data_IF_624544827395
#
_entry.id   IF_624544827395
#
_cell.length_a   1.000
_cell.length_b   1.000
_cell.length_c   1.000
_cell.angle_alpha   90.00
_cell.angle_beta   90.00
_cell.angle_gamma   90.00
#
_symmetry.space_group_name_H-M   'P 1'
#
loop_
_entity.id
_entity.type
_entity.pdbx_description
1 polymer ?
#
# COMPACT_ATOMS: atom_id res chain seq x y z
N UNK A 1 18.16 39.07 -8.92
CA UNK A 1 19.10 38.15 -9.47
C UNK A 1 19.06 36.79 -9.38
N UNK A 2 17.88 36.27 -8.94
CA UNK A 2 16.54 34.53 -8.59
C UNK A 2 16.49 34.67 -9.98
N UNK A 3 15.52 35.47 -10.50
CA UNK A 3 15.07 35.62 -12.28
C UNK A 3 15.77 34.85 -12.88
N UNK A 4 16.93 36.03 -12.96
CA UNK A 4 17.90 35.62 -14.20
C UNK A 4 18.78 34.27 -14.10
N UNK A 5 18.91 33.82 -12.90
CA UNK A 5 19.54 32.23 -12.59
C UNK A 5 18.55 31.41 -12.87
N UNK A 6 17.22 31.57 -12.36
CA UNK A 6 16.34 30.39 -12.44
C UNK A 6 16.01 30.57 -14.09
N UNK A 7 16.21 31.42 -15.02
CA UNK A 7 15.97 31.21 -16.20
C UNK A 7 16.72 30.95 -17.22
N UNK A 8 18.24 31.03 -16.73
CA UNK A 8 19.62 30.18 -16.83
C UNK A 8 19.22 28.56 -17.08
N UNK A 9 18.96 28.02 -15.38
CA UNK A 9 18.67 26.75 -15.12
C UNK A 9 17.49 26.40 -15.90
N UNK A 10 16.76 26.82 -16.08
CA UNK A 10 15.41 26.14 -17.14
C UNK A 10 15.60 26.15 -18.58
N UNK A 11 16.87 27.29 -19.10
CA UNK A 11 17.20 27.06 -20.54
C UNK A 11 18.52 26.02 -20.38
N UNK A 12 19.08 25.63 -19.21
CA UNK A 12 19.97 24.41 -19.05
C UNK A 12 19.40 23.14 -19.46
N UNK A 13 18.44 22.77 -18.60
CA UNK A 13 17.68 22.38 -18.75
C UNK A 13 16.43 21.91 -19.89
N UNK A 14 16.46 22.82 -20.90
CA UNK A 14 15.62 22.70 -21.61
C UNK A 14 15.60 21.67 -22.45
N UNK A 15 16.74 20.99 -22.88
CA UNK A 15 17.36 19.84 -23.86
C UNK A 15 16.50 18.51 -22.91
N UNK A 16 16.16 18.36 -21.94
CA UNK A 16 16.76 17.08 -21.31
C UNK A 16 14.41 17.09 -20.83
N UNK A 17 13.77 17.88 -21.58
CA UNK A 17 12.44 17.56 -21.11
C UNK A 17 12.29 17.52 -19.34
N UNK A 18 11.30 17.01 -19.42
CA UNK A 18 10.49 16.88 -18.32
C UNK A 18 10.64 15.77 -17.53
N UNK A 19 11.68 15.57 -16.44
CA UNK A 19 12.39 14.45 -15.49
C UNK A 19 11.65 14.71 -14.20
N UNK A 20 11.98 13.19 -13.65
CA UNK A 20 11.16 13.16 -11.87
C UNK A 20 12.11 14.23 -11.52
N UNK A 21 11.36 14.63 -10.38
CA UNK A 21 12.00 15.14 -9.40
C UNK A 21 12.93 16.92 -10.19
N UNK A 22 12.76 17.22 -11.41
CA UNK A 22 13.18 18.36 -11.93
C UNK A 22 12.80 19.69 -11.43
N UNK A 23 11.91 19.71 -10.66
CA UNK A 23 11.31 20.72 -9.47
C UNK A 23 11.94 20.79 -8.30
N UNK A 24 12.76 19.89 -7.81
CA UNK A 24 13.25 19.62 -6.48
C UNK A 24 15.14 19.78 -7.03
N UNK A 25 15.44 19.51 -8.29
CA UNK A 25 16.85 19.73 -8.29
C UNK A 25 17.03 21.18 -9.27
N UNK A 26 15.79 21.82 -9.90
CA UNK A 26 16.07 22.98 -9.86
C UNK A 26 16.48 23.80 -8.57
N UNK A 27 15.33 23.62 -7.96
CA UNK A 27 15.36 24.40 -6.58
C UNK A 27 16.58 23.97 -5.54
N UNK A 28 16.96 23.10 -5.64
CA UNK A 28 18.24 23.01 -5.34
C UNK A 28 19.82 23.44 -5.39
N UNK A 29 19.81 23.48 -7.05
CA UNK A 29 20.89 23.92 -7.55
C UNK A 29 20.37 25.84 -8.18
N UNK A 30 19.23 26.29 -8.04
CA UNK A 30 19.38 27.72 -7.89
C UNK A 30 19.13 28.08 -6.27
N UNK A 31 19.08 27.41 -5.61
CA UNK A 31 19.33 27.96 -4.11
C UNK A 31 21.49 27.88 -4.02
N UNK A 32 22.18 26.76 -4.66
CA UNK A 32 23.77 26.84 -4.43
C UNK A 32 24.07 27.92 -5.58
N UNK A 33 23.30 28.17 -6.61
CA UNK A 33 23.74 29.42 -7.38
C UNK A 33 24.09 30.89 -6.96
N UNK A 34 22.44 30.96 -5.95
CA UNK A 34 22.39 32.20 -5.55
C UNK A 34 23.48 32.23 -4.20
N UNK A 35 24.14 31.09 -3.51
CA UNK A 35 24.86 31.19 -2.15
C UNK A 35 26.25 31.68 -2.84
N UNK A 36 26.49 30.96 -4.17
CA UNK A 36 27.63 31.51 -4.59
C UNK A 36 27.56 33.17 -5.20
N UNK A 37 26.68 33.28 -5.83
CA UNK A 37 26.34 34.75 -6.43
C UNK A 37 26.66 35.36 -5.11
N UNK A 38 26.50 35.26 -4.26
CA UNK A 38 26.11 36.14 -2.85
C UNK A 38 27.87 36.62 -2.47
N UNK A 39 28.73 35.01 -2.21
CA UNK A 39 29.81 35.63 -2.26
C UNK A 39 30.53 36.04 -2.84
N UNK A 40 30.32 35.98 -4.44
CA UNK A 40 31.33 36.55 -5.21
C UNK A 40 30.70 38.42 -4.88
N UNK A 41 30.18 38.66 -4.53
CA UNK A 41 29.19 39.89 -4.06
C UNK A 41 30.34 40.26 -2.83
N UNK A 42 30.35 39.63 -1.78
CA UNK A 42 30.93 39.92 -0.82
C UNK A 42 32.33 40.66 -1.05
N UNK A 43 33.09 39.10 -1.88
CA UNK A 43 34.44 39.81 -2.40
C UNK A 43 34.78 40.73 -3.39
N UNK A 44 33.74 41.42 -3.54
CA UNK A 44 33.93 42.87 -4.14
C UNK A 44 33.52 42.68 -5.97
N UNK A 45 33.09 41.55 -6.48
CA UNK A 45 32.62 42.06 -8.18
C UNK A 45 31.78 42.56 -7.98
N UNK A 46 31.30 43.20 -9.34
CA UNK A 46 30.00 43.68 -9.87
C UNK A 46 28.86 43.01 -10.04
N UNK A 47 27.52 42.95 -10.23
CA UNK A 47 26.36 42.04 -10.04
C UNK A 47 26.96 41.52 -11.54
N UNK A 48 27.23 42.08 -12.84
CA UNK A 48 27.48 40.79 -13.74
C UNK A 48 28.43 40.14 -14.03
N UNK A 49 29.88 41.09 -13.08
CA UNK A 49 31.05 39.56 -12.95
C UNK A 49 30.54 38.63 -12.10
N UNK A 50 29.65 39.08 -10.99
CA UNK A 50 29.38 37.51 -9.95
C UNK A 50 28.55 36.89 -10.96
N UNK A 51 27.26 37.48 -11.33
CA UNK A 51 26.44 36.60 -12.22
C UNK A 51 26.97 35.72 -13.15
N UNK A 52 27.95 36.28 -14.05
CA UNK A 52 28.87 35.40 -15.30
C UNK A 52 30.06 34.79 -14.65
N UNK A 53 30.67 34.85 -13.44
CA UNK A 53 31.59 33.85 -12.84
C UNK A 53 30.28 32.48 -12.24
N UNK A 54 29.74 32.73 -11.53
CA UNK A 54 28.40 31.83 -11.40
C UNK A 54 27.87 30.84 -12.20
N UNK A 55 27.44 31.39 -13.41
CA UNK A 55 27.16 30.25 -14.58
C UNK A 55 28.48 29.64 -15.11
N UNK A 56 29.52 30.47 -14.98
CA UNK A 56 30.87 29.42 -15.67
C UNK A 56 31.23 28.38 -14.73
N UNK A 57 30.68 28.42 -13.65
CA UNK A 57 31.10 27.90 -12.60
C UNK A 57 30.34 26.47 -12.41
N UNK A 58 28.82 26.11 -12.84
CA UNK A 58 27.45 25.99 -12.61
C UNK A 58 28.40 24.13 -13.49
N UNK A 59 29.29 24.34 -14.24
CA UNK A 59 29.61 23.26 -15.15
C UNK A 59 29.08 22.61 -16.09
N UNK A 60 28.70 21.64 -16.66
CA UNK A 60 28.33 20.59 -17.81
C UNK A 60 26.84 20.38 -17.19
N UNK A 61 25.60 20.16 -17.40
CA UNK A 61 24.12 19.82 -17.06
C UNK A 61 24.18 18.40 -17.39
N UNK A 62 25.13 17.71 -18.28
CA UNK A 62 25.22 16.53 -18.78
C UNK A 62 25.85 15.28 -17.70
N UNK A 63 27.04 16.11 -16.75
CA UNK A 63 27.42 15.65 -15.93
C UNK A 63 26.71 15.53 -14.78
N UNK A 64 25.80 16.46 -14.26
CA UNK A 64 24.77 16.20 -13.62
C UNK A 64 23.55 15.49 -14.06
N UNK A 65 23.13 15.39 -15.21
CA UNK A 65 22.14 14.00 -15.91
C UNK A 65 22.67 12.77 -15.40
N UNK A 66 23.81 12.55 -15.56
CA UNK A 66 24.64 11.05 -15.03
C UNK A 66 24.86 10.90 -14.02
N UNK A 67 24.71 11.98 -12.95
CA UNK A 67 24.83 11.76 -11.46
C UNK A 67 22.69 11.24 -11.02
N UNK A 68 22.28 12.09 -11.65
CA UNK A 68 20.76 11.70 -10.82
C UNK A 68 20.06 10.31 -10.99
N UNK A 69 20.10 9.64 -10.07
CA UNK A 69 19.37 8.57 -10.04
C UNK A 69 18.40 8.59 -11.51
N UNK A 70 18.99 7.99 -12.30
CA UNK A 70 18.07 7.27 -13.53
C UNK A 70 17.16 6.67 -12.73
N UNK A 71 15.90 7.50 -13.26
CA UNK A 71 14.64 6.84 -12.71
C UNK A 71 14.60 6.30 -13.82
N UNK A 72 15.03 4.52 -13.59
CA UNK A 72 14.91 3.56 -14.23
C UNK A 72 14.28 3.71 -15.81
N UNK A 73 14.75 3.55 -17.25
CA UNK A 73 13.67 3.17 -18.05
C UNK A 73 12.66 2.16 -17.71
N UNK A 74 13.61 1.14 -16.57
CA UNK A 74 12.68 0.12 -16.38
C UNK A 74 10.98 0.78 -15.39
N UNK A 75 11.10 2.62 -14.96
CA UNK A 75 9.97 2.78 -14.78
C UNK A 75 9.03 2.76 -15.84
N UNK A 76 9.63 4.09 -16.55
CA UNK A 76 8.89 3.76 -17.71
C UNK A 76 7.85 3.54 -18.46
N UNK A 77 9.27 2.00 -18.83
CA UNK A 77 8.75 0.93 -19.84
C UNK A 77 7.87 -0.10 -18.50
N UNK A 78 7.62 0.08 -17.17
CA UNK A 78 6.59 -0.12 -16.30
C UNK A 78 5.51 0.66 -16.25
N UNK A 79 5.19 1.74 -16.49
CA UNK A 79 4.08 3.09 -16.42
C UNK A 79 3.49 2.43 -18.13
N UNK A 80 4.39 2.17 -18.77
CA UNK A 80 3.80 1.92 -20.40
C UNK A 80 3.38 0.48 -20.36
N UNK A 81 4.25 -0.79 -19.77
CA UNK A 81 3.57 -1.69 -19.43
C UNK A 81 2.50 -1.97 -19.06
N UNK A 82 2.43 -1.24 -17.64
CA UNK A 82 1.02 -1.02 -17.00
C UNK A 82 -0.39 -0.44 -17.53
N UNK A 83 0.17 0.77 -18.65
CA UNK A 83 -1.43 0.85 -19.39
C UNK A 83 -1.37 0.54 -20.23
N UNK A 84 -0.39 -0.53 -21.60
CA UNK A 84 -0.67 -1.81 -22.39
C UNK A 84 -1.61 -2.46 -21.48
N UNK A 85 -0.68 -2.84 -20.26
CA UNK A 85 -2.06 -3.92 -19.63
C UNK A 85 -3.63 -3.61 -19.27
N UNK A 86 -3.75 -2.65 -18.57
CA UNK A 86 -4.92 -1.43 -18.43
C UNK A 86 -5.85 -1.83 -19.75
N UNK A 87 -5.35 -1.63 -21.09
CA UNK A 87 -5.77 -1.24 -22.67
C UNK A 87 -6.22 -2.59 -22.40
N UNK A 88 -5.40 -4.08 -22.24
CA UNK A 88 -5.78 -4.90 -23.17
C UNK A 88 -6.45 -6.19 -22.13
N UNK A 89 -6.56 -5.62 -20.48
CA UNK A 89 -7.69 -5.86 -19.93
C UNK A 89 -8.41 -5.44 -19.64
N UNK A 90 -8.89 -4.45 -20.42
CA UNK A 90 -10.05 -3.72 -20.63
C UNK A 90 -10.65 -4.63 -21.84
N UNK A 91 -10.44 -5.08 -22.58
CA UNK A 91 -10.90 -5.78 -24.08
C UNK A 91 -10.77 -7.52 -24.18
N UNK A 92 -10.12 -7.59 -22.63
CA UNK A 92 -9.95 -9.44 -22.40
C UNK A 92 -11.00 -10.03 -21.00
N UNK A 93 -12.31 -10.30 -21.79
CA UNK A 93 -12.74 -11.32 -20.75
C UNK A 93 -12.13 -11.99 -19.54
N UNK A 94 -11.96 -12.16 -18.34
CA UNK A 94 -11.39 -12.92 -17.12
C UNK A 94 -10.03 -13.83 -17.99
N UNK A 95 -9.93 -14.13 -16.41
CA UNK A 95 -8.67 -15.55 -16.48
C UNK A 95 -7.25 -15.04 -16.71
N UNK A 96 -6.81 -13.86 -16.28
CA UNK A 96 -5.75 -13.49 -16.67
C UNK A 96 -4.27 -13.85 -15.57
N UNK A 97 -3.44 -14.77 -16.34
CA UNK A 97 -2.48 -15.96 -16.07
C UNK A 97 -1.29 -14.77 -15.45
N UNK A 98 -0.87 -13.95 -14.26
CA UNK A 98 -0.14 -13.25 -13.47
C UNK A 98 1.37 -14.50 -12.23
N UNK A 99 0.90 -15.57 -12.67
CA UNK A 99 1.70 -16.36 -11.73
C UNK A 99 2.86 -16.35 -12.10
N UNK A 100 3.82 -16.01 -10.90
CA UNK A 100 5.24 -15.82 -11.02
C UNK A 100 5.53 -14.14 -11.53
N UNK A 101 4.87 -13.41 -11.73
CA UNK A 101 5.04 -12.22 -12.22
C UNK A 101 5.32 -11.17 -11.49
N UNK A 102 6.40 -10.13 -11.78
CA UNK A 102 6.94 -9.46 -11.14
C UNK A 102 6.27 -7.42 -11.52
N UNK A 103 4.95 -7.52 -10.57
CA UNK A 103 3.90 -6.67 -10.71
C UNK A 103 4.51 -5.26 -9.59
N UNK A 104 5.23 -5.22 -8.83
CA UNK A 104 5.69 -5.23 -7.91
C UNK A 104 5.81 -2.82 -7.86
N UNK A 105 4.66 -2.36 -7.61
CA UNK A 105 4.52 -1.06 -7.40
C UNK A 105 3.22 -0.63 -8.98
N UNK A 106 2.59 -1.74 -9.25
CA UNK A 106 1.86 -1.35 -10.89
C UNK A 106 0.57 -0.93 -9.95
N UNK A 107 0.18 -0.11 -10.67
CA UNK A 107 -1.39 0.47 -10.46
C UNK A 107 -2.22 -0.48 -11.24
N UNK A 108 -3.16 -1.12 -10.93
CA UNK A 108 -4.14 -2.07 -11.09
C UNK A 108 -5.61 -1.35 -10.75
N UNK A 109 -5.35 -0.26 -10.31
CA UNK A 109 -6.31 0.51 -10.20
C UNK A 109 -7.99 0.59 -11.37
N UNK A 110 -8.99 0.08 -10.22
CA UNK A 110 -10.21 0.40 -11.62
C UNK A 110 -10.42 -0.45 -12.97
N UNK A 111 -9.76 -1.95 -12.18
CA UNK A 111 -9.90 -3.19 -13.21
C UNK A 111 -10.67 -4.36 -13.18
N UNK A 112 -11.04 -4.96 -13.96
CA UNK A 112 -11.82 -5.83 -14.00
C UNK A 112 -10.95 -7.31 -13.95
N UNK A 113 -10.51 -7.94 -12.89
CA UNK A 113 -9.43 -8.95 -12.87
C UNK A 113 -10.26 -10.64 -12.00
N UNK A 114 -11.03 -10.52 -12.39
CA UNK A 114 -11.70 -11.63 -11.45
C UNK A 114 -11.47 -12.72 -12.47
N UNK A 115 -11.13 -14.33 -11.36
CA UNK A 115 -10.64 -15.20 -11.49
C UNK A 115 -9.17 -15.53 -12.17
N UNK A 116 -8.47 -14.12 -11.92
CA UNK A 116 -7.30 -13.99 -11.99
C UNK A 116 -6.28 -15.25 -11.55
N UNK A 117 -5.12 -15.69 -11.86
CA UNK A 117 -3.98 -16.05 -10.97
C UNK A 117 -2.66 -15.55 -10.64
N UNK A 118 -2.27 -15.13 -9.60
CA UNK A 118 -1.45 -14.13 -9.33
C UNK A 118 -0.46 -15.51 -8.29
N UNK A 119 -1.22 -16.48 -8.53
CA UNK A 119 -0.12 -17.42 -7.51
C UNK A 119 1.55 -16.80 -7.45
N UNK A 120 2.17 -17.18 -6.65
CA UNK A 120 3.39 -16.63 -6.27
C UNK A 120 4.26 -15.02 -7.00
N UNK A 121 3.67 -14.27 -7.07
CA UNK A 121 3.87 -13.45 -7.43
C UNK A 121 4.43 -12.42 -6.81
N UNK A 122 5.48 -11.54 -7.55
CA UNK A 122 5.41 -10.25 -6.13
C UNK A 122 4.82 -9.16 -6.21
N UNK A 123 3.93 -8.55 -5.71
CA UNK A 123 3.36 -7.92 -5.93
C UNK A 123 2.64 -6.54 -4.87
N UNK A 124 3.82 -6.78 -4.56
CA UNK A 124 4.56 -5.21 -3.44
C UNK A 124 4.13 -3.81 -3.80
N UNK A 125 3.50 -3.12 -3.04
CA UNK A 125 3.13 -1.69 -2.87
C UNK A 125 2.24 -1.84 -4.67
N UNK A 126 1.35 -2.41 -4.80
CA UNK A 126 0.49 -2.85 -6.15
C UNK A 126 -0.81 -2.11 -5.55
N UNK A 127 -1.36 -1.19 -6.49
CA UNK A 127 -2.68 -0.95 -6.20
C UNK A 127 -3.88 -1.61 -6.74
N UNK A 128 -4.61 -2.04 -6.26
CA UNK A 128 -5.50 -2.90 -6.93
C UNK A 128 -7.11 -1.99 -6.08
N UNK A 129 -6.92 -0.81 -6.32
CA UNK A 129 -8.08 -0.06 -5.62
C UNK A 129 -9.36 -0.14 -6.55
N UNK A 130 -10.34 -0.02 -5.72
CA UNK A 130 -11.68 -0.65 -6.60
C UNK A 130 -11.59 -1.40 -7.86
N UNK A 131 -10.78 -2.05 -8.05
CA UNK A 131 -10.43 -3.59 -8.98
C UNK A 131 -11.62 -4.59 -8.51
N UNK A 132 -11.77 -5.19 -9.26
CA UNK A 132 -13.13 -6.84 -9.46
C UNK A 132 -12.09 -7.76 -9.22
N UNK A 133 -11.52 -8.53 -8.18
CA UNK A 133 -10.82 -9.66 -8.34
C UNK A 133 -11.42 -10.76 -7.52
N UNK A 134 -12.99 -10.56 -7.91
CA UNK A 134 -13.81 -11.97 -7.33
C UNK A 134 -13.55 -13.14 -8.01
N UNK A 135 -13.07 -14.35 -7.01
CA UNK A 135 -12.49 -15.83 -7.41
C UNK A 135 -11.38 -15.98 -7.97
N UNK A 136 -10.25 -14.60 -7.76
CA UNK A 136 -9.23 -14.76 -7.68
C UNK A 136 -7.98 -15.44 -6.90
N UNK A 137 -6.98 -15.41 -7.28
CA UNK A 137 -5.63 -16.90 -6.21
C UNK A 137 -4.21 -15.66 -6.50
N UNK A 138 -3.92 -15.66 -4.89
CA UNK A 138 -2.63 -15.40 -4.38
C UNK A 138 -2.20 -16.15 -3.53
N UNK A 139 -2.11 -17.03 -3.85
CA UNK A 139 -1.27 -18.25 -3.07
C UNK A 139 -0.07 -17.97 -3.14
N UNK A 140 0.64 -18.04 -1.72
CA UNK A 140 2.54 -17.77 -1.67
C UNK A 140 3.24 -16.79 -2.12
N UNK A 141 2.21 -15.59 -2.46
CA UNK A 141 2.50 -14.33 -3.17
C UNK A 141 3.16 -13.25 -2.19
N UNK A 142 3.91 -12.11 -2.62
CA UNK A 142 4.88 -11.02 -1.68
C UNK A 142 3.67 -9.78 -2.03
N UNK A 143 2.39 -9.93 -0.68
CA UNK A 143 1.58 -8.62 -1.31
C UNK A 143 2.02 -7.61 -0.32
N UNK A 144 3.23 -7.45 0.32
CA UNK A 144 3.28 -6.49 1.35
C UNK A 144 3.36 -4.80 0.93
N UNK A 145 2.50 -3.93 1.84
CA UNK A 145 2.29 -2.71 1.25
C UNK A 145 1.34 -2.48 -0.25
N UNK A 146 0.87 -3.44 -0.23
CA UNK A 146 0.04 -3.79 -0.99
C UNK A 146 -1.47 -2.81 -0.83
N UNK A 147 -2.06 -2.01 -1.92
CA UNK A 147 -3.35 -1.63 -1.94
C UNK A 147 -4.63 -1.78 -2.45
N UNK A 148 -5.88 -2.74 -1.68
CA UNK A 148 -6.88 -3.24 -2.14
C UNK A 148 -8.17 -2.09 -1.58
N UNK A 149 -7.88 -0.72 -1.18
CA UNK A 149 -8.67 -0.07 -1.23
C UNK A 149 -10.37 -0.42 -1.51
N UNK A 150 -11.34 -0.87 -1.22
CA UNK A 150 -12.87 -0.74 -2.18
C UNK A 150 -12.88 -2.07 -2.59
N UNK A 151 -11.70 -2.77 -2.97
CA UNK A 151 -11.83 -3.63 -3.66
C UNK A 151 -12.76 -5.05 -3.57
N UNK A 152 -13.51 -5.41 -4.73
CA UNK A 152 -14.25 -6.68 -4.78
C UNK A 152 -13.25 -7.74 -4.47
N UNK A 153 -13.10 -8.58 -3.27
CA UNK A 153 -12.40 -9.78 -3.24
C UNK A 153 -13.19 -10.76 -2.97
N UNK A 154 -14.65 -11.00 -2.83
CA UNK A 154 -15.36 -11.88 -2.83
C UNK A 154 -14.90 -13.28 -3.44
N UNK A 155 -14.64 -14.38 -2.37
CA UNK A 155 -13.92 -15.64 -2.60
C UNK A 155 -12.53 -16.12 -3.10
N UNK A 156 -11.79 -14.66 -2.77
CA UNK A 156 -10.55 -14.54 -2.96
C UNK A 156 -9.68 -15.39 -2.08
N UNK A 157 -8.29 -16.02 -2.99
CA UNK A 157 -7.55 -17.02 -1.91
C UNK A 157 -6.26 -16.19 -1.71
N UNK A 158 -5.72 -16.05 -0.29
CA UNK A 158 -4.42 -15.54 -0.15
C UNK A 158 -3.97 -16.44 0.72
N UNK A 159 -4.04 -17.48 0.62
CA UNK A 159 -3.56 -18.99 1.39
C UNK A 159 -1.94 -18.88 1.61
N UNK A 160 -1.29 -18.55 2.50
CA UNK A 160 0.27 -19.09 2.57
C UNK A 160 0.92 -17.19 2.22
N UNK A 161 0.39 -16.53 1.75
CA UNK A 161 1.05 -15.40 1.35
C UNK A 161 1.31 -14.00 2.69
N UNK A 162 2.09 -13.06 1.81
CA UNK A 162 2.51 -12.28 3.27
C UNK A 162 1.64 -11.03 2.66
N UNK A 163 0.71 -10.28 3.40
CA UNK A 163 0.08 -8.87 3.20
C UNK A 163 0.72 -8.06 4.27
N UNK A 164 1.47 -8.15 5.02
CA UNK A 164 1.78 -7.39 5.65
C UNK A 164 1.31 -5.99 5.69
N UNK A 165 1.33 -4.59 6.12
CA UNK A 165 0.99 -3.39 6.43
C UNK A 165 0.15 -3.45 4.75
N UNK A 166 -0.60 -4.33 3.93
CA UNK A 166 -1.45 -3.93 3.27
C UNK A 166 -2.76 -3.72 3.95
N UNK A 167 -3.55 -2.48 2.94
CA UNK A 167 -4.61 -1.75 3.26
C UNK A 167 -5.89 -2.38 2.57
N UNK A 168 -6.59 -2.94 3.37
CA UNK A 168 -7.98 -3.62 2.86
C UNK A 168 -9.06 -2.56 3.31
N UNK A 169 -8.93 -1.34 3.48
CA UNK A 169 -10.11 -0.93 3.98
C UNK A 169 -11.04 -0.54 2.58
N UNK A 170 -12.24 -0.49 3.38
CA UNK A 170 -13.50 -0.92 2.70
C UNK A 170 -13.87 -1.54 1.59
N UNK A 171 -12.64 -2.78 1.56
CA UNK A 171 -12.97 -3.69 0.50
C UNK A 171 -14.24 -5.19 1.30
N UNK A 172 -14.27 -5.47 0.18
CA UNK A 172 -15.38 -6.63 -0.31
C UNK A 172 -14.98 -7.85 0.35
N UNK A 173 -14.34 -8.52 1.60
CA UNK A 173 -13.92 -9.69 1.76
C UNK A 173 -14.98 -10.86 2.16
N UNK A 174 -16.34 -11.08 1.73
CA UNK A 174 -17.01 -12.04 1.51
C UNK A 174 -16.29 -13.28 1.30
N UNK A 175 -16.21 -14.70 2.18
CA UNK A 175 -15.53 -15.97 2.20
C UNK A 175 -14.32 -15.31 1.39
N UNK A 176 -13.67 -14.44 1.74
CA UNK A 176 -12.08 -14.68 1.70
C UNK A 176 -11.29 -15.09 2.16
N UNK A 177 -10.46 -16.10 1.63
CA UNK A 177 -9.79 -17.10 2.46
C UNK A 177 -8.39 -16.32 2.58
N UNK A 178 -7.55 -15.69 3.78
CA UNK A 178 -6.67 -15.65 4.49
C UNK A 178 -6.37 -16.38 5.49
N UNK A 179 -6.37 -17.31 5.04
CA UNK A 179 -5.65 -18.55 6.06
C UNK A 179 -4.27 -18.96 5.79
N UNK A 180 -3.08 -18.86 6.93
CA UNK A 180 -1.49 -19.12 7.13
C UNK A 180 -1.14 -17.94 6.31
N UNK A 181 -1.34 -16.28 6.72
CA UNK A 181 -1.47 -15.23 6.13
C UNK A 181 -0.62 -14.38 7.57
N UNK A 182 0.28 -13.81 6.84
CA UNK A 182 0.85 -12.23 7.60
C UNK A 182 0.19 -11.24 7.29
N UNK A 183 -0.50 -10.89 8.37
CA UNK A 183 -1.50 -9.37 8.32
C UNK A 183 -0.66 -8.61 8.95
N UNK A 184 0.20 -8.48 9.24
CA UNK A 184 1.06 -7.67 10.71
C UNK A 184 1.01 -6.38 9.86
N UNK A 185 0.05 -5.23 11.26
CA UNK A 185 -0.66 -4.30 10.59
C UNK A 185 -1.11 -3.91 9.51
N UNK A 186 -1.57 -4.82 8.77
CA UNK A 186 -3.00 -4.72 8.03
C UNK A 186 -3.98 -3.54 8.16
N UNK A 187 -4.80 -2.84 7.37
CA UNK A 187 -5.56 -2.26 7.77
C UNK A 187 -6.98 -2.52 7.38
N UNK A 188 -8.16 -2.50 7.79
CA UNK A 188 -9.73 -3.18 7.63
C UNK A 188 -10.85 -2.29 7.69
N UNK A 189 -10.49 -1.13 8.14
CA UNK A 189 -11.51 0.23 8.16
C UNK A 189 -12.21 0.03 6.94
N UNK A 190 -13.86 -0.31 7.50
CA UNK A 190 -15.14 -0.24 6.46
C UNK A 190 -14.97 -1.60 5.91
N UNK A 191 -14.14 -2.44 6.00
CA UNK A 191 -14.55 -3.64 5.21
C UNK A 191 -15.68 -4.22 5.51
N UNK A 192 -16.00 -5.12 4.97
CA UNK A 192 -17.27 -6.53 4.78
C UNK A 192 -16.33 -7.51 5.27
N UNK A 193 -16.48 -8.34 6.39
CA UNK A 193 -16.00 -9.24 6.85
C UNK A 193 -17.84 -10.34 7.49
N UNK A 194 -17.42 -11.30 5.59
CA UNK A 194 -19.13 -11.83 5.94
C UNK A 194 -18.06 -13.57 5.70
N UNK A 195 -18.18 -14.37 6.68
CA UNK A 195 -17.48 -15.68 6.08
C UNK A 195 -15.87 -15.64 6.09
N UNK A 196 -15.32 -14.40 6.38
CA UNK A 196 -14.01 -14.68 6.07
C UNK A 196 -13.07 -15.70 7.06
N UNK A 197 -12.31 -16.45 6.38
CA UNK A 197 -11.25 -17.03 6.95
C UNK A 197 -9.90 -16.43 7.48
N UNK A 198 -9.37 -16.05 8.99
CA UNK A 198 -8.12 -15.65 9.03
C UNK A 198 -7.68 -17.03 9.84
N UNK A 199 -7.75 -17.87 9.50
CA UNK A 199 -7.32 -19.22 10.66
C UNK A 199 -5.66 -19.36 10.09
N UNK A 200 -5.05 -19.97 11.11
CA UNK A 200 -3.84 -20.05 11.30
C UNK A 200 -3.04 -19.08 10.87
N UNK A 201 -3.37 -17.46 10.94
CA UNK A 201 -2.70 -16.40 10.37
C UNK A 201 -2.25 -15.00 11.73
N UNK A 202 -1.28 -14.67 11.22
CA UNK A 202 -0.75 -13.66 12.19
C UNK A 202 -1.24 -12.10 12.26
N UNK A 203 -2.47 -11.88 13.08
CA UNK A 203 -3.09 -10.79 12.75
C UNK A 203 -2.27 -9.73 14.12
N UNK A 204 -0.97 -10.06 14.68
CA UNK A 204 -0.34 -8.58 15.33
C UNK A 204 -0.73 -7.37 14.94
N UNK A 205 -1.88 -6.69 16.11
CA UNK A 205 -1.69 -5.11 15.90
C UNK A 205 -3.21 -4.86 14.88
N UNK A 206 -3.26 -5.73 14.47
CA UNK A 206 -4.80 -5.29 13.21
C UNK A 206 -6.01 -4.86 14.19
N UNK A 207 -6.85 -3.94 13.26
CA UNK A 207 -7.81 -3.23 13.88
C UNK A 207 -9.18 -3.75 13.06
N UNK A 208 -10.38 -4.44 14.06
CA UNK A 208 -11.31 -4.54 13.52
C UNK A 208 -12.25 -3.41 14.05
N UNK A 209 -11.72 -2.80 14.53
CA UNK A 209 -13.19 -2.01 15.81
C UNK A 209 -13.90 -1.41 14.59
N UNK A 210 -15.11 -1.26 15.69
CA UNK A 210 -16.67 -0.78 15.17
C UNK A 210 -17.12 -1.59 13.72
N UNK A 211 -16.42 -2.80 13.26
CA UNK A 211 -16.81 -3.70 11.76
C UNK A 211 -17.97 -4.61 12.46
N UNK A 212 -19.01 -5.23 11.35
CA UNK A 212 -19.37 -6.32 12.06
C UNK A 212 -18.86 -7.54 11.10
N UNK A 213 -18.27 -8.08 12.04
CA UNK A 213 -17.83 -9.81 11.80
C UNK A 213 -19.08 -10.83 12.07
N UNK A 214 -19.22 -11.48 10.38
CA UNK A 214 -20.33 -12.50 10.69
C UNK A 214 -19.51 -13.83 10.06
N UNK A 215 -19.71 -14.62 10.95
CA UNK A 215 -19.39 -16.15 10.34
C UNK A 215 -17.98 -16.20 9.94
N UNK A 216 -17.29 -15.05 10.96
CA UNK A 216 -15.34 -14.98 10.69
C UNK A 216 -14.84 -16.45 11.58
N UNK A 217 -13.36 -16.86 10.61
CA UNK A 217 -12.72 -17.64 11.81
C UNK A 217 -12.01 -16.99 11.78
N UNK A 218 -10.72 -17.38 13.16
CA UNK A 218 -9.73 -16.80 13.45
C UNK A 218 -8.77 -18.05 14.33
N UNK A 219 -9.59 -19.14 13.92
CA UNK A 219 -9.10 -20.33 14.66
C UNK A 219 -7.78 -20.66 14.52
N UNK A 220 -6.73 -20.47 15.49
CA UNK A 220 -5.46 -21.37 15.15
C UNK A 220 -4.87 -19.95 15.40
N UNK A 221 -5.28 -19.02 15.19
CA UNK A 221 -4.39 -17.54 14.93
C UNK A 221 -3.66 -16.76 16.24
N UNK A 222 -3.12 -15.72 15.65
CA UNK A 222 -2.63 -14.96 17.02
C UNK A 222 -3.01 -13.79 16.69
N UNK A 223 -3.80 -13.30 18.19
CA UNK A 223 -4.55 -12.36 18.05
C UNK A 223 -3.54 -10.79 19.18
N UNK A 224 -2.39 -10.87 18.88
CA UNK A 224 -1.58 -10.41 19.85
C UNK A 224 -1.18 -8.93 19.25
N UNK A 225 -2.55 -8.33 20.97
CA UNK A 225 -2.73 -6.74 20.65
C UNK A 225 -4.03 -5.94 19.33
N UNK A 226 -4.47 -7.49 18.93
CA UNK A 226 -5.52 -7.21 17.97
C UNK A 226 -6.73 -6.38 18.77
N UNK A 227 -7.19 -5.64 17.89
CA UNK A 227 -8.76 -4.88 18.40
C UNK A 227 -10.02 -5.42 18.08
N UNK A 228 -10.82 -5.18 18.96
CA UNK A 228 -12.18 -5.24 18.34
C UNK A 228 -13.15 -4.21 18.76
N UNK A 229 -12.68 -3.36 19.45
CA UNK A 229 -13.31 -2.29 20.38
C UNK A 229 -14.57 -1.71 19.15
N UNK A 230 -15.41 -1.77 19.68
CA UNK A 230 -16.61 -1.45 19.20
C UNK A 230 -17.51 -2.68 18.09
N UNK A 231 -16.60 -3.17 17.71
CA UNK A 231 -17.12 -4.30 16.82
C UNK A 231 -18.24 -5.49 17.38
N UNK A 232 -19.03 -5.86 16.80
CA UNK A 232 -20.09 -6.54 16.39
C UNK A 232 -19.77 -8.08 16.11
N UNK A 233 -19.61 -8.87 17.18
CA UNK A 233 -19.46 -10.46 16.44
C UNK A 233 -20.37 -11.01 16.68
N UNK A 234 -20.73 -11.78 15.00
CA UNK A 234 -22.05 -12.62 14.88
C UNK A 234 -21.41 -14.02 14.55
N UNK A 235 -22.06 -15.32 15.40
CA UNK A 235 -21.37 -16.36 15.01
C UNK A 235 -19.79 -16.71 14.42
N UNK A 236 -18.46 -16.03 15.30
CA UNK A 236 -17.20 -15.76 14.92
C UNK A 236 -16.89 -17.26 16.13
N UNK A 237 -15.70 -17.72 15.72
CA UNK A 237 -15.01 -18.72 16.30
C UNK A 237 -13.52 -17.89 16.57
N UNK A 238 -13.23 -18.83 17.53
CA UNK A 238 -11.39 -18.45 18.02
C UNK A 238 -11.22 -19.80 18.72
N UNK A 239 -11.47 -21.04 18.42
CA UNK A 239 -10.63 -22.23 18.95
C UNK A 239 -8.78 -22.34 18.82
N UNK A 240 -8.69 -22.51 19.47
CA UNK A 240 -7.25 -22.59 19.84
C UNK A 240 -6.13 -21.29 19.68
N UNK A 241 -6.97 -20.05 19.83
CA UNK A 241 -6.41 -19.07 19.36
C UNK A 241 -5.96 -17.73 20.47
N UNK A 242 -4.71 -17.76 20.67
CA UNK A 242 -3.78 -16.80 21.66
C UNK A 242 -5.40 -15.22 21.73
N UNK A 243 -5.79 -15.23 22.62
CA UNK A 243 -7.41 -14.11 22.96
C UNK A 243 -6.73 -12.96 23.74
N UNK A 244 -5.42 -13.40 24.99
CA UNK A 244 -5.07 -12.66 26.02
C UNK A 244 -5.07 -11.25 25.69
N UNK A 245 -4.06 -11.11 24.85
CA UNK A 245 -4.38 -9.57 24.45
C UNK A 245 -4.71 -9.50 23.77
N UNK A 246 -6.04 -9.33 22.98
CA UNK A 246 -6.76 -8.50 22.29
C UNK A 246 -7.45 -7.94 23.05
N UNK A 247 -8.12 -7.06 22.54
CA UNK A 247 -8.80 -5.65 23.39
C UNK A 247 -10.17 -5.97 22.48
N UNK A 248 -11.44 -6.44 23.83
CA UNK A 248 -13.01 -6.53 23.50
C UNK A 248 -13.67 -5.36 24.10
N UNK A 249 -13.09 -4.10 24.32
CA UNK A 249 -13.89 -2.83 24.85
C UNK A 249 -14.86 -2.17 24.22
N UNK A 250 -16.01 -2.74 24.30
CA UNK A 250 -17.62 -2.16 24.06
C UNK A 250 -18.26 -2.85 22.65
N UNK A 251 -17.32 -4.53 22.15
CA UNK A 251 -17.75 -5.51 21.53
C UNK A 251 -18.66 -6.12 21.52
N UNK A 252 -19.57 -5.75 20.97
CA UNK A 252 -21.14 -6.71 21.10
C UNK A 252 -21.06 -8.46 20.40
N UNK A 253 -21.36 -9.46 21.21
CA UNK A 253 -21.15 -10.42 20.93
C UNK A 253 -22.35 -11.46 21.61
N UNK A 254 -22.44 -12.49 20.75
CA UNK A 254 -23.75 -13.77 21.16
C UNK A 254 -22.92 -14.38 22.52
N UNK A 255 -24.43 -15.06 22.90
CA UNK A 255 -23.62 -15.88 24.35
C UNK A 255 -23.02 -16.99 24.41
N UNK A 256 -22.44 -17.42 22.72
CA UNK A 256 -21.77 -18.64 22.47
C UNK A 256 -20.11 -18.07 22.24
N UNK A 257 -20.07 -17.23 21.56
CA UNK A 257 -19.00 -16.17 21.33
C UNK A 257 -18.35 -16.09 22.20
N UNK A 258 -19.14 -15.07 23.31
CA UNK A 258 -18.74 -14.29 25.36
C UNK A 258 -17.91 -15.90 25.93
N UNK A 259 -18.77 -16.59 25.85
CA UNK A 259 -18.32 -18.05 26.46
C UNK A 259 -17.08 -18.67 26.00
N UNK A 260 -17.10 -19.01 24.29
CA UNK A 260 -15.69 -19.46 24.12
C UNK A 260 -14.45 -18.26 24.32
N UNK A 261 -14.58 -16.96 24.16
CA UNK A 261 -13.66 -15.95 24.50
C UNK A 261 -13.11 -16.30 26.04
N UNK A 262 -14.24 -16.04 26.80
CA UNK A 262 -13.94 -16.15 27.86
C UNK A 262 -13.11 -17.33 28.60
N UNK A 263 -13.84 -18.65 28.21
CA UNK A 263 -13.25 -20.42 27.95
C UNK A 263 -11.70 -20.01 27.57
N UNK A 264 -11.16 -19.17 26.58
CA UNK A 264 -9.77 -19.08 26.10
C UNK A 264 -9.25 -18.16 26.90
N UNK A 265 -9.76 -17.17 28.05
CA UNK A 265 -8.73 -16.02 28.74
C UNK A 265 -8.75 -14.54 28.54
N UNK A 266 -9.83 -14.37 26.91
CA UNK A 266 -9.93 -13.26 26.83
C UNK A 266 -10.23 -12.31 28.18
N UNK A 267 -9.80 -10.76 27.94
CA UNK A 267 -10.31 -9.66 28.90
C UNK A 267 -11.35 -9.06 28.38
N UNK A 268 -12.82 -9.51 29.07
CA UNK A 268 -14.43 -9.20 28.46
C UNK A 268 -15.06 -8.14 29.07
N UNK A 269 -14.31 -7.12 30.26
CA UNK A 269 -14.98 -6.65 31.26
C UNK A 269 -15.56 -5.61 30.77
N UNK A 270 -15.48 -4.96 29.67
CA UNK A 270 -16.33 -4.00 28.87
C UNK A 270 -17.20 -4.30 27.74
N UNK A 271 -17.22 -6.07 27.52
CA UNK A 271 -17.80 -6.90 26.44
C UNK A 271 -19.55 -6.69 26.79
N UNK A 272 -20.44 -6.43 25.64
CA UNK A 272 -21.55 -6.65 25.68
C UNK A 272 -22.22 -7.71 25.02
N UNK A 273 -22.81 -8.27 25.96
CA UNK A 273 -23.65 -9.64 25.13
C UNK A 273 -24.69 -9.34 25.15
N UNK A 274 -25.05 -9.56 23.68
CA UNK A 274 -26.47 -9.75 23.10
C UNK A 274 -27.40 -10.22 23.06
N UNK A 275 -28.81 -10.12 23.30
CA UNK A 275 -30.07 -10.60 23.61
C UNK A 275 -30.18 -11.80 22.41
N UNK A 276 -29.85 -12.75 21.67
CA UNK A 276 -30.44 -13.51 20.84
C UNK A 276 -30.95 -14.77 21.24
#
# INVERSE_FOLDING_TARGET
>A
MEKKLRQFLDSAFAPYGNFPSRNDVCKELLTNLLERYEDLKKQGKSDDQAYQATIDSFGDVSEIMEQLPHKDRKSEEKTSLVKTLKEALKSTKSHSKFSQTMLKGSDLTDIDLHESDFNQSEVRETHFDRSDLTDSVFRGSDLRHASFMKTNLKNVIFAGSDVANACFDGANLTYTSLKGVDLHNATFAGAILIGTDFSQSDLAGVKFDNLTLESVVFDCSSLKNTSFKGATLHNVTFHHTAVKSAIFDDTKMDKVTFALLKGAGAILDKAIVTKE
#
